data_IF_004687300003
#
_entry.id   IF_004687300003
#
_cell.length_a   1.000
_cell.length_b   1.000
_cell.length_c   1.000
_cell.angle_alpha   90.00
_cell.angle_beta   90.00
_cell.angle_gamma   90.00
#
_symmetry.space_group_name_H-M   'P 1'
#
loop_
_entity.id
_entity.type
_entity.pdbx_description
1 polymer ?
#
# COMPACT_ATOMS: atom_id res chain seq x y z
N UNK A 1 19.40 26.88 -12.49
CA UNK A 1 18.79 25.46 -12.72
C UNK A 1 19.17 24.67 -11.67
N UNK A 2 18.13 23.09 -11.62
CA UNK A 2 18.78 22.38 -10.94
C UNK A 2 18.87 21.15 -11.99
N UNK A 3 20.68 21.23 -11.55
CA UNK A 3 21.15 19.71 -13.06
C UNK A 3 20.54 18.95 -12.81
N UNK A 4 19.19 18.66 -13.46
CA UNK A 4 18.95 17.11 -13.64
C UNK A 4 19.88 16.19 -14.09
N UNK A 5 21.05 15.72 -14.84
CA UNK A 5 21.88 15.40 -15.24
C UNK A 5 23.14 15.07 -14.34
N UNK A 6 23.20 15.49 -12.96
CA UNK A 6 23.84 14.76 -12.33
C UNK A 6 24.39 13.26 -12.04
N UNK A 7 24.79 12.85 -11.54
CA UNK A 7 25.11 11.35 -11.30
C UNK A 7 24.30 11.44 -9.74
N UNK A 8 24.38 10.27 -10.25
CA UNK A 8 23.45 9.60 -8.83
C UNK A 8 23.29 8.08 -8.68
N UNK A 9 24.39 8.15 -6.90
CA UNK A 9 24.66 7.07 -6.96
C UNK A 9 23.58 6.35 -5.58
N UNK A 10 23.27 4.61 -6.34
CA UNK A 10 22.32 4.09 -5.62
C UNK A 10 23.55 3.40 -4.76
N UNK A 11 23.40 2.66 -3.25
CA UNK A 11 23.73 1.78 -2.50
C UNK A 11 22.99 1.08 -2.00
N UNK A 12 22.83 -0.14 -2.09
CA UNK A 12 22.26 -1.32 -1.10
C UNK A 12 22.80 -2.08 -0.24
N UNK A 13 21.97 -1.62 1.13
CA UNK A 13 22.81 -2.38 2.42
C UNK A 13 21.75 -3.69 3.06
N UNK A 14 21.94 -4.08 3.88
CA UNK A 14 21.45 -5.11 4.73
C UNK A 14 20.28 -6.13 3.48
N UNK A 15 21.17 -6.31 2.15
CA UNK A 15 20.33 -7.00 2.11
C UNK A 15 20.10 -8.63 2.09
N UNK A 16 18.66 -9.21 1.69
CA UNK A 16 17.88 -10.23 2.54
C UNK A 16 17.60 -10.92 1.31
N UNK A 17 17.27 -12.18 0.78
CA UNK A 17 16.75 -12.76 -0.18
C UNK A 17 15.56 -13.28 1.08
N UNK A 18 14.53 -13.65 0.62
CA UNK A 18 13.40 -14.00 1.74
C UNK A 18 12.38 -14.57 0.95
N UNK A 19 12.90 -16.39 1.00
CA UNK A 19 12.00 -17.07 0.22
C UNK A 19 10.85 -17.62 0.27
N UNK A 20 10.34 -17.03 1.57
CA UNK A 20 8.78 -17.22 2.03
C UNK A 20 8.22 -16.42 1.97
N UNK A 21 8.35 -15.21 1.28
CA UNK A 21 7.68 -14.17 1.07
C UNK A 21 7.82 -13.69 -0.74
N UNK A 22 8.94 -14.41 -0.99
CA UNK A 22 9.29 -14.13 -2.63
C UNK A 22 9.54 -13.05 -2.84
N UNK A 23 10.46 -12.53 -2.14
CA UNK A 23 11.18 -11.17 -2.21
C UNK A 23 12.24 -10.76 -1.92
N UNK A 24 12.89 -10.08 -2.46
CA UNK A 24 14.60 -9.76 -1.80
C UNK A 24 13.98 -8.10 -1.15
N UNK A 25 14.25 -8.34 0.28
CA UNK A 25 14.54 -6.93 1.10
C UNK A 25 15.88 -6.66 1.32
N UNK A 26 15.79 -4.93 0.81
CA UNK A 26 17.16 -4.02 0.73
C UNK A 26 16.41 -3.05 1.66
N UNK A 27 17.83 -2.02 1.84
CA UNK A 27 17.70 -0.63 2.10
C UNK A 27 18.72 -0.21 1.16
N UNK A 28 17.79 0.79 0.38
CA UNK A 28 18.53 1.66 -0.24
C UNK A 28 19.37 2.65 0.00
N UNK A 29 20.61 3.38 0.09
CA UNK A 29 20.90 4.52 0.23
C UNK A 29 21.02 5.30 -0.86
N UNK A 30 20.88 6.40 -0.86
CA UNK A 30 20.82 7.36 -1.90
C UNK A 30 21.89 8.73 -2.41
N UNK A 31 22.94 8.78 -3.22
CA UNK A 31 23.61 9.47 -2.49
C UNK A 31 23.15 10.84 -4.17
N UNK A 32 23.15 11.97 -3.59
CA UNK A 32 22.45 12.94 -4.98
C UNK A 32 23.16 14.23 -4.43
N UNK A 33 24.57 14.75 -4.65
CA UNK A 33 25.03 15.32 -3.98
C UNK A 33 24.46 16.97 -5.02
N UNK A 34 24.57 16.69 -6.06
CA UNK A 34 23.95 18.15 -6.83
C UNK A 34 22.49 18.14 -7.00
N UNK A 35 21.63 17.33 -6.82
CA UNK A 35 20.45 16.96 -7.31
C UNK A 35 19.08 17.08 -5.89
N UNK A 36 18.14 18.20 -5.81
CA UNK A 36 16.96 18.32 -4.91
C UNK A 36 17.04 17.03 -4.36
N UNK A 37 15.56 16.33 -5.52
CA UNK A 37 15.36 14.65 -5.56
C UNK A 37 15.20 13.84 -6.25
N UNK A 38 14.99 12.64 -6.22
CA UNK A 38 14.80 11.92 -7.08
C UNK A 38 13.67 11.19 -7.16
N UNK A 39 12.98 11.43 -8.48
CA UNK A 39 11.64 10.88 -8.72
C UNK A 39 11.29 8.98 -8.21
N UNK A 40 10.47 8.99 -7.86
CA UNK A 40 10.38 7.17 -7.73
C UNK A 40 10.83 6.19 -9.16
N UNK A 41 10.37 6.54 -10.06
CA UNK A 41 10.48 5.81 -11.34
C UNK A 41 11.68 5.55 -11.60
N UNK A 42 12.63 6.95 -11.97
CA UNK A 42 13.55 6.42 -11.77
C UNK A 42 14.70 5.74 -11.17
N UNK A 43 14.78 5.74 -9.92
CA UNK A 43 14.64 4.91 -8.99
C UNK A 43 14.81 3.60 -8.78
N UNK A 44 13.76 3.37 -9.37
CA UNK A 44 13.22 2.12 -10.37
C UNK A 44 13.84 1.61 -11.68
N UNK A 45 14.05 2.24 -12.31
CA UNK A 45 14.43 1.91 -13.41
C UNK A 45 16.15 1.79 -12.95
N UNK A 46 16.91 2.26 -12.46
CA UNK A 46 18.53 2.21 -12.13
C UNK A 46 18.64 0.89 -11.13
N UNK A 47 17.34 0.63 -10.30
CA UNK A 47 17.26 -0.44 -9.51
C UNK A 47 16.86 -1.85 -10.27
N UNK A 48 16.32 -1.91 -11.22
CA UNK A 48 16.12 -2.77 -12.17
C UNK A 48 17.06 -3.33 -12.73
N UNK A 49 17.77 -2.27 -13.52
CA UNK A 49 19.04 -2.31 -14.44
C UNK A 49 19.92 -2.80 -13.89
N UNK A 50 20.42 -2.62 -12.43
CA UNK A 50 21.44 -3.38 -11.39
C UNK A 50 21.21 -4.42 -11.05
N UNK A 51 19.76 -4.79 -11.03
CA UNK A 51 19.59 -6.34 -10.39
C UNK A 51 19.05 -7.09 -11.54
N UNK A 52 18.96 -6.29 -12.91
CA UNK A 52 17.93 -7.60 -13.46
C UNK A 52 16.78 -7.95 -13.81
N UNK A 53 15.93 -7.03 -12.85
CA UNK A 53 14.85 -7.64 -12.52
C UNK A 53 13.74 -6.67 -13.06
N UNK A 54 12.79 -6.90 -13.70
CA UNK A 54 11.62 -6.50 -14.33
C UNK A 54 11.38 -5.15 -13.74
N UNK A 55 10.77 -4.03 -13.99
CA UNK A 55 10.02 -2.92 -13.51
C UNK A 55 8.56 -3.36 -13.30
N UNK A 56 7.83 -4.23 -13.44
CA UNK A 56 6.49 -4.98 -13.36
C UNK A 56 6.46 -6.50 -12.61
N UNK A 57 7.89 -6.80 -11.54
CA UNK A 57 7.36 -8.05 -10.63
C UNK A 57 6.48 -7.95 -9.48
N UNK A 58 5.26 -7.81 -10.12
CA UNK A 58 3.82 -7.47 -9.36
C UNK A 58 3.30 -8.67 -8.63
N UNK A 59 3.31 -9.67 -9.00
CA UNK A 59 2.67 -11.18 -8.88
C UNK A 59 2.74 -11.22 -7.29
N UNK A 60 3.68 -11.50 -6.78
CA UNK A 60 4.11 -11.38 -5.43
C UNK A 60 3.61 -10.30 -4.38
N UNK A 61 3.85 -9.37 -5.29
CA UNK A 61 3.39 -7.93 -5.11
C UNK A 61 1.84 -8.02 -4.32
N UNK A 62 1.03 -8.28 -4.76
CA UNK A 62 -0.63 -8.14 -4.66
C UNK A 62 -1.07 -9.18 -3.00
N UNK A 63 -0.24 -10.20 -3.33
CA UNK A 63 -0.59 -10.94 -1.61
C UNK A 63 -0.26 -10.95 -0.13
N UNK A 64 1.45 -10.26 -0.29
CA UNK A 64 1.70 -9.97 1.07
C UNK A 64 1.73 -8.63 1.41
N UNK A 65 2.18 -7.36 0.32
CA UNK A 65 2.23 -6.31 0.33
C UNK A 65 0.90 -5.16 1.22
N UNK A 66 1.32 -4.60 2.00
CA UNK A 66 -0.13 -3.65 2.51
C UNK A 66 -0.62 -2.78 1.28
N UNK A 67 -1.93 -3.00 1.71
CA UNK A 67 -2.89 -2.68 0.40
C UNK A 67 -2.62 -1.01 0.27
N UNK A 68 -1.87 -0.43 1.70
CA UNK A 68 -1.72 1.43 1.43
C UNK A 68 -0.68 1.43 0.29
N UNK A 69 0.34 0.23 0.17
CA UNK A 69 1.50 0.42 -0.92
C UNK A 69 1.08 0.14 -1.89
N UNK A 70 -0.11 -0.45 -2.23
CA UNK A 70 -0.49 -1.21 -3.47
C UNK A 70 -1.18 0.47 -4.34
N UNK A 71 -2.36 1.30 -2.91
CA UNK A 71 -2.56 2.06 -3.63
C UNK A 71 -1.64 3.40 -4.46
N UNK A 72 -1.00 3.43 -3.52
CA UNK A 72 0.30 4.72 -4.32
C UNK A 72 1.02 4.24 -5.17
N UNK A 73 1.26 2.64 -5.68
CA UNK A 73 1.65 2.34 -6.58
C UNK A 73 0.56 2.27 -8.10
N UNK A 74 -0.36 2.61 -7.54
CA UNK A 74 -2.03 2.69 -8.29
C UNK A 74 -2.17 0.87 -9.14
N UNK A 75 -1.81 0.00 -8.24
CA UNK A 75 -2.38 -1.21 -8.54
C UNK A 75 -3.66 -1.62 -7.76
N UNK A 76 -4.06 -1.00 -6.82
CA UNK A 76 -5.56 -0.66 -5.70
C UNK A 76 -5.67 0.54 -5.49
N UNK A 77 -7.13 0.23 -5.85
CA UNK A 77 -8.39 1.54 -5.62
C UNK A 77 -8.19 1.47 -4.00
N UNK A 78 -8.40 2.80 -3.52
CA UNK A 78 -8.17 3.66 -2.12
C UNK A 78 -9.62 2.87 -1.76
N UNK A 79 -9.72 1.94 -0.41
CA UNK A 79 -11.55 1.53 -0.48
C UNK A 79 -11.63 3.09 0.86
N UNK A 80 -12.73 3.37 0.11
CA UNK A 80 -13.65 4.46 1.18
C UNK A 80 -14.48 3.52 1.88
N UNK A 81 -14.05 3.71 3.35
CA UNK A 81 -14.40 2.41 4.10
C UNK A 81 -15.34 4.05 5.02
N UNK A 82 -16.42 3.66 5.27
CA UNK A 82 -17.21 4.40 6.50
C UNK A 82 -16.36 5.02 7.99
N UNK A 83 -16.62 6.23 8.70
CA UNK A 83 -15.74 6.66 9.52
C UNK A 83 -15.70 5.27 10.75
N UNK A 84 -14.75 5.42 11.41
CA UNK A 84 -14.60 4.18 12.22
C UNK A 84 -15.94 4.29 13.52
N UNK A 85 -16.02 5.39 13.96
CA UNK A 85 -17.13 6.27 14.56
C UNK A 85 -18.30 5.05 14.09
N UNK A 86 -18.89 5.47 12.85
CA UNK A 86 -20.40 4.91 12.42
C UNK A 86 -19.86 3.78 12.34
N UNK A 87 -18.84 2.80 11.80
CA UNK A 87 -18.92 1.01 11.53
C UNK A 87 -19.29 0.84 13.14
N UNK A 88 -18.61 1.35 14.13
CA UNK A 88 -18.78 0.86 15.64
C UNK A 88 -20.69 1.09 16.04
N UNK A 89 -20.87 2.35 15.86
CA UNK A 89 -22.26 2.74 16.21
C UNK A 89 -23.28 1.40 15.30
N UNK A 90 -22.90 1.40 13.96
CA UNK A 90 -23.80 -0.09 13.35
C UNK A 90 -23.91 -0.93 13.97
N UNK A 91 -22.56 -1.15 14.58
CA UNK A 91 -22.19 -2.95 15.18
C UNK A 91 -23.18 -2.93 16.26
N UNK A 92 -22.82 -1.84 17.20
CA UNK A 92 -23.71 -2.01 18.50
C UNK A 92 -24.96 -1.75 18.39
N UNK A 93 -25.67 -0.95 17.90
CA UNK A 93 -27.21 -1.37 17.30
C UNK A 93 -27.60 -2.30 16.67
N UNK A 94 -26.70 -3.44 15.24
CA UNK A 94 -26.73 -4.11 14.94
C UNK A 94 -26.58 -5.45 16.26
N UNK A 95 -26.33 -5.09 17.46
CA UNK A 95 -26.16 -6.06 18.55
C UNK A 95 -27.31 -6.44 19.43
N UNK A 96 -28.11 -5.33 19.28
CA UNK A 96 -29.40 -5.43 19.46
C UNK A 96 -30.33 -6.14 19.57
N UNK A 97 -30.68 -6.21 18.04
CA UNK A 97 -31.35 -7.04 17.19
C UNK A 97 -30.87 -8.72 16.98
N UNK A 98 -32.21 -9.61 17.19
CA UNK A 98 -31.92 -10.73 16.93
C UNK A 98 -32.62 -11.39 15.73
N UNK A 99 -32.37 -12.28 15.09
CA UNK A 99 -33.02 -13.03 14.01
C UNK A 99 -32.84 -12.15 12.77
N UNK A 100 -33.84 -12.40 12.13
CA UNK A 100 -34.08 -11.80 10.89
C UNK A 100 -34.25 -9.78 11.01
N UNK A 101 -34.10 -9.70 12.65
CA UNK A 101 -34.51 -8.18 12.60
C UNK A 101 -33.11 -7.68 12.63
N UNK A 102 -32.08 -8.28 12.35
CA UNK A 102 -30.69 -7.85 11.75
C UNK A 102 -29.78 -7.46 10.50
N UNK A 103 -31.21 -8.09 9.83
CA UNK A 103 -31.20 -7.63 8.35
C UNK A 103 -32.19 -6.72 8.12
N UNK A 104 -33.22 -6.76 8.81
CA UNK A 104 -34.86 -6.11 8.24
C UNK A 104 -34.55 -4.35 9.45
N UNK A 105 -33.94 -4.39 10.53
CA UNK A 105 -33.56 -3.46 11.21
C UNK A 105 -34.93 -3.45 12.05
N UNK A 106 -34.90 -2.51 13.08
CA UNK A 106 -35.80 -2.25 14.16
C UNK A 106 -37.37 -1.80 13.02
N UNK A 107 -37.65 -2.79 14.10
CA UNK A 107 -39.43 -2.82 12.84
C UNK A 107 -40.11 -1.45 13.87
N UNK A 108 -40.46 -0.24 13.33
CA UNK A 108 -41.31 0.79 13.85
C UNK A 108 -42.70 0.16 14.76
N UNK A 109 -42.52 0.33 15.95
CA UNK A 109 -43.75 0.37 16.81
C UNK A 109 -45.00 0.43 16.27
N UNK A 110 -46.10 -0.11 15.68
CA UNK A 110 -46.79 0.21 15.72
C UNK A 110 -48.06 0.63 17.16
N UNK A 111 -47.90 1.81 16.37
CA UNK A 111 -48.97 2.43 17.83
C UNK A 111 -50.48 1.50 17.71
N UNK A 112 -50.84 1.62 18.72
CA UNK A 112 -52.46 1.09 18.88
C UNK A 112 -53.78 2.28 18.69
#
# INVERSE_FOLDING_TARGET
>A
MADNDSPVTLRTRKFIRNPLLGRKQMVVDILHPSRANISKEELREKLGGMYKAQKDQVQAMKKFEPNYRLVRVGMATKAERASRQQRKQRKNRQKTLRGTAKVKGAKAKKEK
#
